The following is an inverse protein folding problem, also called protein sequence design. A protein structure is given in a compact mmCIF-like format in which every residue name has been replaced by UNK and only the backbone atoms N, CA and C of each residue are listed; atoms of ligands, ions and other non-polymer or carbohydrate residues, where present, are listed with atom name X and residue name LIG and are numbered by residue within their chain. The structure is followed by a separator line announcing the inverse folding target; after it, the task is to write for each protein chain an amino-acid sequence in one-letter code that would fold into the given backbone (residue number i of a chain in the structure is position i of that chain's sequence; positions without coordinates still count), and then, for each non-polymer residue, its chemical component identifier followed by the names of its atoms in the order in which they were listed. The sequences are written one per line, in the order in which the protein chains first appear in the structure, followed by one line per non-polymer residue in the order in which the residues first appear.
data_IF_245561751364
#
_entry.id   IF_245561751364
#
_cell.length_a   1.000
_cell.length_b   1.000
_cell.length_c   1.000
_cell.angle_alpha   90.00
_cell.angle_beta   90.00
_cell.angle_gamma   90.00
#
_symmetry.space_group_name_H-M   'P 1'
#
loop_
_entity.id
_entity.type
_entity.pdbx_description
1 polymer ?
#
# COMPACT_ATOMS: atom_id res chain seq x y z
N UNK A 1 14.56 -5.90 7.58
CA UNK A 1 15.32 -5.17 7.95
C UNK A 1 16.05 -3.97 7.71
N UNK A 2 15.97 -3.02 7.65
CA UNK A 2 16.66 -1.92 6.48
C UNK A 2 17.32 -0.68 7.12
N UNK A 3 18.63 -0.31 6.90
CA UNK A 3 19.04 1.17 7.77
C UNK A 3 18.62 1.90 6.47
N UNK A 4 17.72 2.81 6.57
CA UNK A 4 17.56 3.94 5.66
C UNK A 4 18.05 5.20 6.18
N UNK A 5 18.84 6.45 5.46
CA UNK A 5 19.78 7.37 5.71
C UNK A 5 18.75 8.39 6.20
N UNK A 6 18.98 8.93 7.10
CA UNK A 6 18.37 9.86 7.85
C UNK A 6 16.98 9.55 9.00
N UNK A 7 16.68 7.86 8.81
CA UNK A 7 15.75 7.60 9.65
C UNK A 7 16.27 6.76 10.53
N UNK A 8 17.44 6.02 9.97
CA UNK A 8 17.86 4.92 10.98
C UNK A 8 17.04 3.47 10.69
N UNK A 9 17.08 2.06 11.67
CA UNK A 9 16.75 1.00 11.04
C UNK A 9 15.21 0.75 11.34
N UNK A 10 14.78 0.28 9.80
CA UNK A 10 12.82 0.38 9.65
C UNK A 10 12.67 -1.20 9.11
N UNK A 11 12.10 -1.66 10.41
CA UNK A 11 11.21 -2.73 10.01
C UNK A 11 9.69 -2.94 9.54
N UNK A 12 10.08 -3.57 8.24
CA UNK A 12 8.92 -3.90 7.38
C UNK A 12 8.62 -5.23 7.14
N UNK A 13 7.34 -5.39 6.52
CA UNK A 13 6.76 -6.54 5.98
C UNK A 13 6.64 -6.50 4.08
N UNK A 14 7.21 -7.11 3.37
CA UNK A 14 6.64 -6.93 2.16
C UNK A 14 5.73 -8.04 1.20
N UNK A 15 4.90 -7.54 0.90
CA UNK A 15 3.95 -8.41 0.10
C UNK A 15 3.34 -7.47 -1.10
N UNK A 16 3.03 -8.56 -2.18
CA UNK A 16 2.38 -8.46 -3.20
C UNK A 16 0.12 -8.52 -3.19
N UNK A 17 -0.19 -7.28 -3.30
CA UNK A 17 -1.53 -7.49 -3.99
C UNK A 17 -2.07 -6.76 -4.82
N UNK A 18 -1.34 -6.83 -5.98
CA UNK A 18 -1.54 -6.22 -7.31
C UNK A 18 -0.30 -5.34 -7.60
N UNK A 19 0.28 -5.26 -6.39
CA UNK A 19 1.78 -4.37 -6.47
C UNK A 19 2.11 -4.60 -5.57
N UNK A 20 3.60 -4.64 -5.05
CA UNK A 20 4.63 -4.71 -3.84
C UNK A 20 4.86 -3.45 -3.41
N UNK A 21 4.13 -3.69 -1.74
CA UNK A 21 4.30 -2.58 -0.92
C UNK A 21 5.35 -2.71 0.39
N UNK A 22 5.56 -1.75 0.60
CA UNK A 22 6.38 -2.48 2.16
C UNK A 22 5.60 -1.25 3.36
N UNK A 23 5.17 -2.75 4.33
CA UNK A 23 3.78 -2.42 5.04
C UNK A 23 4.77 -2.12 6.36
N UNK A 24 4.92 -1.01 6.65
CA UNK A 24 5.77 -0.34 8.21
C UNK A 24 4.58 -0.24 9.16
N UNK A 25 4.93 -0.78 10.15
CA UNK A 25 4.05 -0.74 11.75
C UNK A 25 4.19 0.75 12.56
N UNK A 26 4.09 0.94 12.52
CA UNK A 26 4.35 2.66 13.79
C UNK A 26 4.72 1.63 15.03
N UNK A 27 3.59 0.44 15.55
CA UNK A 27 4.22 -0.16 17.11
C UNK A 27 5.47 -0.68 16.79
N UNK A 28 6.33 -1.25 15.85
CA UNK A 28 7.63 -1.63 15.29
C UNK A 28 8.85 -1.05 14.53
N UNK A 29 8.65 0.31 14.74
CA UNK A 29 9.24 1.53 14.17
C UNK A 29 9.20 2.81 15.04
N UNK A 30 10.46 3.72 15.39
CA UNK A 30 9.95 4.92 16.16
C UNK A 30 10.02 6.01 15.65
N UNK A 31 8.72 6.35 15.27
CA UNK A 31 8.72 7.63 14.42
C UNK A 31 7.82 8.94 15.14
N UNK A 32 8.20 9.43 14.72
CA UNK A 32 7.64 11.20 15.69
C UNK A 32 6.19 12.06 14.89
N UNK A 33 5.44 11.19 14.89
CA UNK A 33 4.90 11.13 14.22
C UNK A 33 3.41 10.10 14.08
N UNK A 34 2.27 10.45 14.05
CA UNK A 34 0.72 9.51 14.02
C UNK A 34 0.16 9.07 12.11
N UNK A 35 -0.27 8.44 12.14
CA UNK A 35 -1.60 8.60 10.97
C UNK A 35 -2.44 9.51 10.59
N UNK A 36 -1.92 11.17 10.82
CA UNK A 36 -3.18 11.92 10.59
C UNK A 36 -2.38 12.67 9.62
N UNK A 37 -3.56 13.65 9.42
CA UNK A 37 -3.39 14.92 7.99
C UNK A 37 -2.29 15.80 8.78
N UNK A 38 -2.37 16.24 9.92
CA UNK A 38 -1.42 16.98 10.51
C UNK A 38 0.19 16.52 10.24
N UNK A 39 0.63 14.82 9.83
CA UNK A 39 1.69 14.92 9.39
C UNK A 39 1.77 14.39 8.08
N UNK A 40 0.62 14.76 7.75
CA UNK A 40 0.58 14.14 6.34
C UNK A 40 2.02 14.20 5.76
N UNK A 41 2.75 15.28 5.35
CA UNK A 41 4.20 16.10 5.24
C UNK A 41 5.91 15.21 5.67
N UNK A 42 5.52 14.97 6.73
CA UNK A 42 6.20 13.94 7.08
C UNK A 42 6.33 12.80 6.59
N UNK A 43 4.99 11.89 6.44
CA UNK A 43 4.56 10.66 6.07
C UNK A 43 4.99 10.59 4.93
N UNK A 44 4.93 11.43 3.76
CA UNK A 44 5.12 11.85 2.45
C UNK A 44 7.05 11.47 2.44
N UNK A 45 7.44 12.63 3.26
CA UNK A 45 8.98 12.42 3.30
C UNK A 45 9.16 11.37 3.29
N UNK A 46 9.20 10.82 4.48
CA UNK A 46 9.28 9.56 5.36
C UNK A 46 9.32 8.02 4.12
N UNK A 47 8.12 8.19 3.78
CA UNK A 47 7.41 6.69 2.79
C UNK A 47 8.35 7.02 1.45
N UNK A 48 8.70 8.00 0.82
CA UNK A 48 9.45 7.92 -0.08
C UNK A 48 11.01 7.38 0.19
N UNK A 49 11.43 7.95 1.19
CA UNK A 49 13.28 8.02 1.75
C UNK A 49 13.31 5.83 2.27
N UNK A 50 11.80 5.38 3.43
CA UNK A 50 11.90 3.99 3.19
C UNK A 50 11.56 3.24 1.68
N UNK A 51 10.73 3.87 0.81
CA UNK A 51 10.66 3.19 -0.70
C UNK A 51 12.02 3.48 -1.06
N UNK A 52 12.61 4.37 -1.57
CA UNK A 52 13.67 4.16 -2.34
C UNK A 52 15.17 3.57 -1.72
N UNK A 53 15.17 3.39 -0.38
CA UNK A 53 15.72 2.60 0.69
C UNK A 53 15.81 1.13 0.15
N UNK A 54 14.50 0.51 0.24
CA UNK A 54 14.35 -0.55 -0.11
C UNK A 54 14.59 -1.07 -0.99
N UNK A 55 14.06 0.14 -2.11
CA UNK A 55 14.29 -0.47 -3.60
C UNK A 55 15.87 -0.67 -4.05
N UNK A 56 16.32 0.22 -3.22
CA UNK A 56 18.12 -0.08 -3.34
C UNK A 56 18.84 -0.65 -2.59
N UNK A 57 18.00 -1.68 -1.81
CA UNK A 57 19.03 -3.03 -0.97
C UNK A 57 18.30 -4.33 -1.02
N UNK A 58 16.90 -4.14 -1.27
CA UNK A 58 16.13 -5.36 -1.39
C UNK A 58 15.91 -5.83 -2.73
N UNK A 59 16.39 -7.53 -2.90
CA UNK A 59 16.40 -7.88 -4.25
C UNK A 59 15.21 -9.25 -4.15
N UNK A 60 14.29 -8.79 -3.28
CA UNK A 60 13.96 -10.00 -2.92
C UNK A 60 12.39 -9.76 -3.62
N UNK A 61 12.19 -8.11 -4.06
CA UNK A 61 11.43 -8.06 -4.81
C UNK A 61 10.99 -8.60 -6.44
N UNK A 62 10.45 -9.70 -6.06
CA UNK A 62 9.82 -10.95 -7.15
C UNK A 62 8.96 -11.28 -7.91
N UNK A 63 8.48 -10.65 -9.11
CA UNK A 63 6.93 -11.66 -9.23
C UNK A 63 7.22 -13.11 -10.09
N UNK A 64 6.38 -13.58 -9.74
CA UNK A 64 6.97 -14.66 -10.45
C UNK A 64 6.50 -14.47 -11.61
N UNK A 65 5.96 -14.42 -12.97
CA UNK A 65 5.66 -14.09 -14.16
C UNK A 65 6.24 -12.85 -14.76
N UNK A 66 6.16 -12.10 -14.18
CA UNK A 66 6.08 -10.64 -14.93
C UNK A 66 7.20 -9.63 -14.25
N UNK A 67 8.20 -10.00 -15.06
CA UNK A 67 9.84 -9.20 -14.56
C UNK A 67 9.16 -7.47 -14.80
N UNK A 68 8.44 -6.40 -15.29
CA UNK A 68 8.06 -5.56 -15.25
C UNK A 68 7.72 -4.71 -14.07
N UNK A 69 7.28 -6.24 -12.91
CA UNK A 69 6.65 -5.92 -11.54
C UNK A 69 7.16 -5.74 -10.34
N UNK A 70 8.77 -6.55 -11.10
CA UNK A 70 9.85 -6.23 -9.99
C UNK A 70 10.17 -5.11 -9.33
N UNK A 71 9.39 -4.07 -9.01
CA UNK A 71 9.30 -2.80 -8.25
C UNK A 71 8.50 -2.55 -7.34
N UNK A 72 8.96 -1.91 -5.98
CA UNK A 72 8.35 -1.03 -4.89
C UNK A 72 7.29 -0.19 -5.45
N UNK A 73 5.69 -0.35 -4.88
CA UNK A 73 5.27 0.13 -5.65
C UNK A 73 5.21 1.81 -4.67
N UNK A 74 4.97 1.45 -3.39
CA UNK A 74 4.84 2.12 -2.02
C UNK A 74 5.30 1.50 -0.70
N UNK A 75 5.02 2.77 -0.24
CA UNK A 75 5.30 2.34 1.73
C UNK A 75 3.76 2.66 1.87
N UNK A 76 3.30 1.38 2.66
CA UNK A 76 2.04 1.60 3.52
C UNK A 76 2.42 1.90 5.25
N UNK A 77 2.43 2.97 5.74
CA UNK A 77 2.00 3.03 7.19
C UNK A 77 1.32 2.41 7.94
N UNK A 78 1.10 1.70 8.69
CA UNK A 78 0.32 0.84 9.14
C UNK A 78 -0.04 1.08 11.12
N UNK A 79 -0.95 1.36 11.51
CA UNK A 79 -1.07 1.52 12.94
C UNK A 79 -2.53 -0.02 12.85
N UNK A 80 -2.21 -0.68 14.04
CA UNK A 80 -2.67 -1.79 14.09
C UNK A 80 -3.93 -1.89 15.36
N UNK A 81 -3.73 -0.45 16.22
CA UNK A 81 -4.13 -0.13 17.25
C UNK A 81 -6.05 0.28 16.66
N UNK A 82 -6.95 -0.54 17.68
CA UNK A 82 -8.49 -0.30 16.98
C UNK A 82 -8.33 1.43 17.01
N UNK A 83 -9.14 2.02 16.12
CA UNK A 83 -9.45 2.85 15.50
C UNK A 83 -10.34 3.88 16.42
N UNK A 84 -10.74 5.08 16.35
CA UNK A 84 -11.75 5.80 17.10
C UNK A 84 -13.44 5.44 16.50
N UNK A 85 -13.05 4.95 15.37
CA UNK A 85 -14.16 4.98 13.82
C UNK A 85 -14.79 3.41 14.23
N UNK A 86 -13.40 2.33 15.15
CA UNK A 86 -14.69 0.84 15.33
C UNK A 86 -13.64 -0.03 14.10
N UNK A 87 -12.61 0.67 13.34
CA UNK A 87 -12.21 0.41 12.68
C UNK A 87 -10.72 -0.72 13.48
N UNK A 88 -10.56 -1.51 13.02
CA UNK A 88 -9.50 -2.71 13.14
C UNK A 88 -7.88 -2.05 13.01
N UNK A 89 -7.81 -1.26 12.41
CA UNK A 89 -6.36 -0.90 11.86
C UNK A 89 -6.46 0.18 11.06
N UNK A 90 -5.48 1.09 10.22
CA UNK A 90 -5.23 1.80 9.84
C UNK A 90 -4.65 1.78 8.38
N UNK A 91 -4.44 2.38 7.57
CA UNK A 91 -3.74 2.33 6.30
C UNK A 91 -3.52 3.47 6.10
N UNK A 92 -2.19 4.09 5.53
CA UNK A 92 -2.15 5.26 4.83
C UNK A 92 -0.80 4.97 3.82
N UNK A 93 -1.16 5.04 2.78
CA UNK A 93 -0.07 4.90 1.83
C UNK A 93 0.69 5.51 1.05
N UNK A 94 1.83 5.88 0.38
CA UNK A 94 2.63 6.54 0.11
C UNK A 94 3.36 5.69 -1.01
N UNK A 95 2.92 6.72 -2.10
CA UNK A 95 3.15 5.85 -3.38
C UNK A 95 3.93 6.40 -4.88
N UNK A 96 4.07 5.89 -5.67
CA UNK A 96 4.84 6.53 -6.50
C UNK A 96 5.77 7.44 -6.52
N UNK A 97 5.35 8.89 -6.87
CA UNK A 97 6.44 10.25 -6.71
C UNK A 97 5.82 11.19 -5.14
N UNK A 98 5.55 9.89 -4.41
CA UNK A 98 5.18 10.95 -3.41
C UNK A 98 3.53 11.20 -2.74
N UNK A 99 2.77 10.45 -3.61
CA UNK A 99 1.36 10.56 -3.30
C UNK A 99 0.69 10.03 -2.62
N UNK A 100 -0.12 10.23 -1.68
CA UNK A 100 -1.50 9.73 -0.77
C UNK A 100 -2.69 8.91 -0.96
N UNK A 101 -3.08 8.36 -0.80
CA UNK A 101 -4.52 7.39 -0.76
C UNK A 101 -5.07 8.07 -0.39
N UNK A 102 -6.12 8.28 -0.76
CA UNK A 102 -7.34 9.00 -0.16
C UNK A 102 -8.31 7.62 0.57
N UNK A 103 -8.39 6.12 0.47
CA UNK A 103 -8.24 5.12 1.16
C UNK A 103 -7.52 4.19 1.50
N UNK A 104 -7.86 3.16 2.25
CA UNK A 104 -7.08 2.67 2.42
C UNK A 104 -5.85 1.80 1.59
N UNK A 105 -6.42 1.98 0.35
CA UNK A 105 -5.39 1.54 -0.93
C UNK A 105 -5.82 -0.47 -1.06
N UNK A 106 -6.61 -0.25 -2.23
CA UNK A 106 -7.24 -1.89 -2.17
C UNK A 106 -5.95 -3.25 -2.63
N UNK A 107 -4.80 -2.62 -2.99
CA UNK A 107 -4.37 -3.52 -3.11
C UNK A 107 -3.56 -3.46 -1.99
N UNK A 108 -2.99 -2.34 -1.22
CA UNK A 108 -2.66 -2.64 -0.22
C UNK A 108 -3.31 -3.44 1.48
N UNK A 109 -4.89 -3.10 1.16
CA UNK A 109 -5.62 -4.13 1.68
C UNK A 109 -5.69 -5.81 1.81
N UNK A 110 -5.46 -5.59 0.50
CA UNK A 110 -5.19 -7.57 -0.52
C UNK A 110 -4.11 -8.07 0.00
N UNK A 111 -2.40 -7.17 0.42
CA UNK A 111 -1.54 -8.03 0.71
C UNK A 111 -1.67 -7.78 2.24
N UNK A 112 -2.20 -7.07 2.75
CA UNK A 112 -2.86 -6.83 4.45
C UNK A 112 -3.80 -8.34 4.52
N UNK A 113 -4.30 -8.92 3.80
CA UNK A 113 -5.05 -9.88 4.10
C UNK A 113 -3.69 -11.27 3.89
N UNK A 114 -3.14 -11.25 3.35
CA UNK A 114 -1.98 -12.19 2.99
C UNK A 114 -1.29 -12.19 4.17
N UNK A 115 -0.32 -10.82 4.84
CA UNK A 115 0.31 -10.94 6.14
C UNK A 115 -0.48 -11.79 6.83
N UNK A 116 -1.41 -11.10 7.39
CA UNK A 116 -2.55 -11.70 8.51
C UNK A 116 -2.52 -13.35 8.58
N UNK A 117 -3.38 -13.42 6.86
CA UNK A 117 -3.22 -15.39 7.06
C UNK A 117 -1.46 -15.72 7.47
N UNK A 118 -0.75 -15.08 7.06
CA UNK A 118 0.56 -16.11 6.73
C UNK A 118 1.06 -16.16 8.20
N UNK A 119 0.43 -15.15 9.32
CA UNK A 119 0.58 -15.02 11.03
C UNK A 119 -0.15 -15.88 11.91
N UNK A 120 -0.83 -16.52 10.82
CA UNK A 120 -2.22 -17.21 11.50
C UNK A 120 -3.12 -16.22 12.39
N UNK A 121 -3.27 -14.81 11.85
CA UNK A 121 -3.96 -13.70 13.02
C UNK A 121 -5.42 -13.96 12.36
N UNK A 122 -5.52 -14.62 10.91
CA UNK A 122 -7.02 -14.48 9.90
C UNK A 122 -7.39 -15.94 9.47
N UNK A 123 -8.38 -15.99 10.07
CA UNK A 123 -9.07 -17.74 9.16
C UNK A 123 -9.21 -17.37 7.64
N UNK A 124 -9.83 -18.66 7.12
CA UNK A 124 -10.80 -18.19 5.94
C UNK A 124 -12.29 -17.71 6.35
N UNK A 125 -12.79 -16.29 5.75
CA UNK A 125 -14.21 -15.59 6.20
C UNK A 125 -13.90 -14.65 7.24
N UNK A 126 -12.66 -14.42 7.77
CA UNK A 126 -12.89 -13.62 8.88
C UNK A 126 -12.45 -12.24 8.06
N UNK A 127 -13.09 -11.39 8.66
CA UNK A 127 -13.30 -9.83 7.91
C UNK A 127 -12.32 -9.26 8.95
N UNK A 128 -12.00 -8.18 8.65
CA UNK A 128 -10.53 -6.98 8.99
C UNK A 128 -11.36 -5.96 8.17
N UNK A 129 -11.17 -4.77 8.75
CA UNK A 129 -11.69 -3.42 8.97
C UNK A 129 -10.18 -2.42 8.82
N UNK A 130 -10.16 -1.61 7.82
CA UNK A 130 -9.17 -0.80 7.40
C UNK A 130 -9.62 0.86 6.95
N UNK A 131 -9.08 1.68 7.99
CA UNK A 131 -9.05 3.09 7.74
C UNK A 131 -8.27 3.86 7.14
N UNK A 132 -8.41 5.08 6.15
CA UNK A 132 -7.19 5.45 5.69
C UNK A 132 -7.01 7.25 6.43
N UNK A 133 -6.22 7.80 5.67
CA UNK A 133 -6.15 9.25 6.61
C UNK A 133 -7.06 9.75 6.31
N UNK A 134 -8.03 9.46 5.52
CA UNK A 134 -9.52 10.51 5.34
C UNK A 134 -10.24 10.02 5.84
N UNK A 135 -10.21 8.85 7.05
CA UNK A 135 -11.45 8.22 7.71
C UNK A 135 -11.82 7.22 6.26
N UNK A 136 -11.92 7.10 5.12
CA UNK A 136 -12.55 6.06 4.55
C UNK A 136 -12.58 4.65 4.91
N UNK A 137 -13.48 3.57 4.77
CA UNK A 137 -13.24 2.49 5.62
C UNK A 137 -13.32 1.48 3.93
N UNK A 138 -12.19 0.45 4.70
CA UNK A 138 -12.37 -0.77 3.42
C UNK A 138 -12.58 -2.13 4.44
N UNK A 139 -13.17 -3.06 4.04
CA UNK A 139 -13.08 -4.59 4.49
C UNK A 139 -12.31 -5.32 3.88
N UNK A 140 -11.49 -6.12 4.18
CA UNK A 140 -10.62 -7.24 4.07
C UNK A 140 -11.26 -8.26 4.39
N UNK A 141 -11.06 -9.59 3.43
CA UNK A 141 -11.97 -10.97 3.75
C UNK A 141 -10.49 -12.08 2.68
N UNK A 142 -9.95 -13.11 3.81
CA UNK A 142 -9.00 -14.27 3.13
C UNK A 142 -10.86 -15.44 2.63
N UNK A 143 -10.54 -15.38 1.51
CA UNK A 143 -11.72 -16.33 0.02
C UNK A 143 -11.48 -17.33 0.50
N UNK A 144 -9.96 -17.93 0.11
CA UNK A 144 -9.01 -19.19 0.08
C UNK A 144 -7.86 -18.92 0.01
N UNK A 145 -7.02 -19.90 -0.05
CA UNK A 145 -5.78 -20.41 0.02
C UNK A 145 -5.16 -20.43 -1.69
N UNK A 146 -4.20 -20.19 -2.13
CA UNK A 146 -3.33 -21.23 -3.32
C UNK A 146 -2.33 -20.87 -3.29
N UNK A 147 -1.06 -21.41 -4.80
CA UNK A 147 -0.19 -21.34 -4.94
C UNK A 147 0.11 -20.06 -5.90
N UNK A 148 0.64 -18.86 -6.04
CA UNK A 148 0.80 -18.18 -6.68
C UNK A 148 2.27 -18.68 -7.41
N UNK A 149 2.69 -19.25 -8.40
CA UNK A 149 4.34 -19.85 -8.50
C UNK A 149 4.29 -21.00 -7.26
N UNK A 150 5.55 -20.38 -6.78
CA UNK A 150 6.09 -21.27 -5.73
C UNK A 150 5.79 -20.09 -4.50
N UNK A 151 5.08 -19.48 -4.14
CA UNK A 151 4.68 -18.37 -3.29
C UNK A 151 3.51 -19.17 -2.65
N UNK A 152 3.19 -18.79 -1.40
CA UNK A 152 1.58 -19.19 -0.20
C UNK A 152 0.97 -18.14 -0.98
N UNK A 153 -0.40 -18.16 -1.69
CA UNK A 153 -0.94 -16.66 -1.45
C UNK A 153 -2.29 -16.93 -1.11
N UNK A 154 -2.85 -15.83 -1.13
CA UNK A 154 -4.67 -15.98 -0.64
C UNK A 154 -5.36 -15.29 -1.77
N UNK A 155 -6.32 -15.72 -1.87
CA UNK A 155 -7.59 -14.58 -2.69
C UNK A 155 -8.13 -13.59 -1.84
N UNK A 156 -7.80 -12.75 -2.12
CA UNK A 156 -8.31 -11.87 -1.00
C UNK A 156 -9.91 -11.09 -1.24
N UNK A 157 -10.70 -10.81 -0.69
CA UNK A 157 -11.76 -9.74 -1.13
C UNK A 157 -11.59 -8.42 -0.39
N UNK A 158 -11.93 -7.50 -0.98
CA UNK A 158 -11.52 -5.97 -0.90
C UNK A 158 -13.22 -6.00 -0.88
N UNK A 159 -13.79 -4.86 0.00
CA UNK A 159 -14.93 -4.11 -0.07
C UNK A 159 -14.84 -2.68 0.15
N UNK A 160 -15.62 -1.81 -0.19
CA UNK A 160 -15.68 -0.35 -0.26
C UNK A 160 -16.22 0.63 -1.14
N UNK A 161 -16.38 1.55 -0.32
CA UNK A 161 -17.58 2.74 -1.32
C UNK A 161 -17.25 3.81 -1.97
N UNK A 162 -17.05 3.67 -3.31
CA UNK A 162 -17.09 4.82 -4.26
C UNK A 162 -18.33 5.69 -5.06
N UNK A 163 -17.74 6.79 -5.09
CA UNK A 163 -18.85 7.81 -5.37
C UNK A 163 -18.28 8.49 -6.77
N UNK A 164 -19.59 8.67 -7.47
CA UNK A 164 -19.10 9.73 -8.70
C UNK A 164 -18.73 10.81 -8.81
N UNK A 165 -17.56 11.41 -8.94
CA UNK A 165 -17.03 12.83 -8.24
C UNK A 165 -17.11 13.36 -9.92
N UNK A 166 -17.13 13.12 -11.18
CA UNK A 166 -17.63 14.09 -12.15
C UNK A 166 -17.51 12.85 -13.31
N UNK A 167 -17.98 13.53 -14.75
CA UNK A 167 -17.98 13.35 -16.18
C UNK A 167 -16.98 14.33 -17.14
N UNK A 168 -16.58 13.50 -17.64
CA UNK A 168 -15.64 14.61 -18.80
C UNK A 168 -15.60 14.10 -20.06
N UNK A 169 -15.40 14.73 -21.03
CA UNK A 169 -15.08 14.77 -22.28
C UNK A 169 -13.98 14.56 -23.04
N UNK A 170 -12.93 13.84 -23.72
CA UNK A 170 -11.46 14.08 -23.78
C UNK A 170 -11.68 14.41 -25.37
N UNK A 171 -10.86 15.28 -26.25
CA UNK A 171 -10.70 15.27 -27.59
C UNK A 171 -9.22 14.97 -27.91
N UNK A 172 -9.36 14.15 -28.69
CA UNK A 172 -7.92 14.05 -29.29
C UNK A 172 -7.68 14.71 -30.64
N UNK A 173 -6.95 16.21 -31.07
CA UNK A 173 -7.19 16.81 -32.20
C UNK A 173 -5.56 15.73 -32.90
N UNK A 174 -5.81 15.56 -34.52
CA UNK A 174 -4.93 14.98 -35.60
C UNK A 174 -3.88 15.76 -35.57
N UNK A 175 -3.90 16.99 -35.60
CA UNK A 175 -3.19 17.96 -35.42
C UNK A 175 -2.39 18.25 -34.26
N UNK A 176 -2.74 18.04 -32.99
CA UNK A 176 -1.75 18.38 -31.67
C UNK A 176 -0.47 17.21 -31.76
N UNK A 177 0.41 17.46 -31.49
CA UNK A 177 1.97 17.01 -32.17
C UNK A 177 1.83 16.35 -30.66
N UNK A 178 1.62 16.48 -29.70
CA UNK A 178 1.59 15.58 -28.45
C UNK A 178 0.51 15.20 -27.80
N UNK A 179 -0.35 14.99 -28.41
CA UNK A 179 -1.70 14.33 -28.40
C UNK A 179 -2.05 12.97 -27.83
N UNK A 180 -0.90 12.21 -27.72
CA UNK A 180 -0.34 11.34 -27.06
C UNK A 180 0.58 11.49 -25.31
N UNK A 181 0.35 12.57 -25.27
CA UNK A 181 1.58 13.13 -23.95
C UNK A 181 2.88 13.32 -24.02
N UNK A 182 3.33 13.68 -22.91
CA UNK A 182 4.77 13.50 -23.21
C UNK A 182 5.05 13.65 -21.31
N UNK A 183 6.74 12.91 -21.21
CA UNK A 183 7.28 13.07 -20.39
C UNK A 183 8.08 13.70 -20.11
N UNK A 184 9.05 14.35 -19.38
CA UNK A 184 9.83 14.82 -19.44
C UNK A 184 10.63 14.67 -18.07
N UNK A 185 10.75 13.52 -17.96
CA UNK A 185 11.54 12.42 -16.71
C UNK A 185 13.08 11.93 -17.10
#
# INVERSE_FOLDING_TARGET
KIIVKGIGTITYDLAYGGAFYAYVDLAKNDFPFDLTKEHYQQLINTGMKIKNGIMNTDHSIKHPYEEDLNFLYGTIFIDNNKQASGSDSKNVCVFAEGEVDRCPTGSGVSGRMAIHKMRCDLDIGDIMTFESITGSIFKGTVISEQLYGSFKSVIPQVEGTAYITGMQTFVFDPKDSIKNGFMLR
#
